data_IF_594848575052
#
_entry.id   IF_594848575052
#
_cell.length_a   1.000
_cell.length_b   1.000
_cell.length_c   1.000
_cell.angle_alpha   90.00
_cell.angle_beta   90.00
_cell.angle_gamma   90.00
#
_symmetry.space_group_name_H-M   'P 1'
#
loop_
_entity.id
_entity.type
_entity.pdbx_description
1 polymer ?
#
# COMPACT_ATOMS: atom_id res chain seq x y z
N UNK A 1 2.41 -3.46 11.67
CA UNK A 1 2.87 -3.64 9.75
C UNK A 1 1.26 -2.68 9.55
N UNK A 2 1.40 -1.84 8.28
CA UNK A 2 0.68 -1.51 7.58
C UNK A 2 -0.10 -2.39 6.35
N UNK A 3 -0.83 -2.96 5.97
CA UNK A 3 -1.61 -3.52 5.41
C UNK A 3 -2.56 -2.76 4.52
N UNK A 4 -2.50 -1.68 3.72
CA UNK A 4 -3.76 -1.39 3.00
C UNK A 4 -4.84 -2.57 2.62
N UNK A 5 -6.07 -2.54 2.64
CA UNK A 5 -6.73 -3.33 2.29
C UNK A 5 -7.93 -2.74 0.92
N UNK A 6 -7.58 -3.19 -0.55
CA UNK A 6 -8.21 -2.67 -1.56
C UNK A 6 -8.84 -3.77 -1.83
N UNK A 7 -8.13 -4.87 -2.29
CA UNK A 7 -8.88 -5.99 -3.32
C UNK A 7 -10.35 -6.58 -2.56
N UNK A 8 -11.74 -6.06 -3.49
CA UNK A 8 -12.67 -6.96 -3.08
C UNK A 8 -14.01 -5.42 -2.99
N UNK A 9 -13.86 -4.83 -2.51
CA UNK A 9 -15.28 -3.73 -2.11
C UNK A 9 -14.81 -2.64 -2.70
N UNK A 10 -14.25 -2.39 -3.98
CA UNK A 10 -14.28 -1.73 -5.07
C UNK A 10 -13.74 0.12 -4.41
N UNK A 11 -13.10 -0.15 -3.71
CA UNK A 11 -12.80 1.28 -2.65
C UNK A 11 -11.22 1.95 -3.67
N UNK A 12 -11.85 3.81 -3.70
CA UNK A 12 -11.18 4.51 -4.49
C UNK A 12 -10.32 4.87 -3.70
N UNK A 13 -10.56 5.19 -2.22
CA UNK A 13 -9.34 6.36 -1.12
C UNK A 13 -10.44 5.42 -0.09
N UNK A 14 -9.26 5.30 1.13
CA UNK A 14 -9.45 5.18 2.39
C UNK A 14 -8.66 6.33 3.19
N UNK A 15 -9.08 6.70 4.55
CA UNK A 15 -8.32 7.48 5.32
C UNK A 15 -8.33 6.36 6.65
N UNK A 16 -7.73 6.31 7.59
CA UNK A 16 -7.53 5.44 8.50
C UNK A 16 -6.77 6.58 9.79
N UNK A 17 -7.16 6.21 10.85
CA UNK A 17 -6.11 6.58 12.08
C UNK A 17 -6.34 5.72 13.21
N UNK A 18 -5.37 5.38 13.97
CA UNK A 18 -4.77 4.11 14.86
C UNK A 18 -4.19 4.69 15.69
N UNK A 19 -4.54 4.96 17.04
CA UNK A 19 -3.96 5.47 18.38
C UNK A 19 -2.89 4.12 18.98
N UNK A 20 -2.00 4.71 19.01
CA UNK A 20 -0.67 4.15 19.50
C UNK A 20 -0.44 4.26 20.59
N UNK A 21 0.44 3.90 21.68
CA UNK A 21 1.12 4.17 22.96
C UNK A 21 1.97 5.38 22.69
N UNK A 22 2.78 5.90 21.54
CA UNK A 22 3.53 6.57 20.77
C UNK A 22 2.89 7.58 20.27
N UNK A 23 1.89 7.75 20.15
CA UNK A 23 0.71 8.55 19.62
C UNK A 23 -0.01 8.30 18.18
N UNK A 24 -0.96 9.42 17.51
CA UNK A 24 -1.55 8.52 16.46
C UNK A 24 -0.98 8.14 15.27
N UNK A 25 -0.99 6.83 14.92
CA UNK A 25 -0.44 6.55 13.21
C UNK A 25 -2.28 7.10 12.71
N UNK A 26 -1.25 7.49 11.58
CA UNK A 26 -2.33 7.98 10.56
C UNK A 26 -1.65 6.86 8.90
N UNK A 27 -2.83 6.36 8.10
CA UNK A 27 -2.77 6.21 7.12
C UNK A 27 -3.83 6.66 6.24
N UNK A 28 -3.29 7.08 4.87
CA UNK A 28 -4.32 7.91 3.66
C UNK A 28 -3.84 7.08 2.79
N UNK A 29 -4.58 5.94 1.61
CA UNK A 29 -4.56 5.94 -0.05
C UNK A 29 -5.27 6.33 -0.66
N UNK A 30 -5.15 6.50 -1.51
CA UNK A 30 -5.95 6.16 -3.32
C UNK A 30 -5.54 5.79 -4.49
N UNK A 31 -6.77 5.23 -5.10
CA UNK A 31 -6.00 4.76 -6.55
C UNK A 31 -6.40 5.27 -7.54
N UNK A 32 -5.96 5.93 -8.70
CA UNK A 32 -6.13 6.60 -9.77
C UNK A 32 -5.77 6.26 -10.90
N UNK A 33 -6.76 5.22 -11.45
CA UNK A 33 -5.89 4.43 -12.81
C UNK A 33 -5.19 3.19 -12.18
N UNK A 34 -3.97 3.73 -12.74
CA UNK A 34 -2.70 1.97 -12.17
C UNK A 34 -1.58 2.77 -11.26
N UNK A 35 -2.16 4.33 -10.29
CA UNK A 35 -1.21 4.59 -9.30
C UNK A 35 -1.83 4.34 -8.16
N UNK A 36 -1.01 3.86 -7.35
CA UNK A 36 -1.57 3.89 -5.70
C UNK A 36 -0.69 5.22 -4.92
N UNK A 37 -2.00 5.97 -4.29
CA UNK A 37 -0.99 7.00 -3.46
C UNK A 37 -1.08 6.51 -2.18
N UNK A 38 -0.13 6.83 -1.27
CA UNK A 38 -0.28 6.58 0.23
C UNK A 38 0.50 7.59 1.01
N UNK A 39 -0.12 7.43 1.75
CA UNK A 39 0.26 8.72 3.00
C UNK A 39 0.41 7.91 3.93
N UNK A 40 1.54 7.93 5.11
CA UNK A 40 1.47 7.27 6.24
C UNK A 40 2.22 8.79 7.03
N UNK A 41 1.44 9.10 7.65
CA UNK A 41 2.30 9.51 9.56
C UNK A 41 2.47 9.24 10.35
N UNK A 42 3.42 8.86 10.65
CA UNK A 42 4.33 7.33 11.61
C UNK A 42 4.70 8.27 12.82
N UNK A 43 4.37 8.57 14.22
CA UNK A 43 5.11 9.30 15.45
C UNK A 43 5.97 8.64 15.55
N UNK A 44 6.83 9.24 16.54
CA UNK A 44 8.35 8.58 16.54
C UNK A 44 8.05 7.19 17.83
N UNK A 45 9.04 6.54 17.31
CA UNK A 45 8.94 5.55 18.46
C UNK A 45 7.53 4.21 17.61
N UNK A 46 7.33 4.52 16.39
CA UNK A 46 6.79 3.94 15.67
C UNK A 46 7.59 3.20 14.31
N UNK A 47 8.05 2.09 14.37
CA UNK A 47 8.72 1.56 13.55
C UNK A 47 8.07 0.62 12.25
N UNK A 48 8.19 0.30 11.22
CA UNK A 48 7.29 -0.84 10.52
C UNK A 48 7.24 -1.06 8.68
N UNK A 49 6.29 -1.60 8.50
CA UNK A 49 6.51 -2.13 7.38
C UNK A 49 4.95 -1.58 6.29
N UNK A 50 5.21 -1.06 5.36
CA UNK A 50 4.01 -1.23 4.58
C UNK A 50 4.05 -1.97 3.26
N UNK A 51 2.86 -2.81 3.55
CA UNK A 51 2.91 -4.20 2.35
C UNK A 51 1.84 -3.55 1.33
N UNK A 52 1.85 -3.70 0.07
CA UNK A 52 0.79 -3.06 -0.81
C UNK A 52 0.82 -4.32 -1.53
N UNK A 53 -0.33 -5.47 -1.68
CA UNK A 53 -0.39 -6.52 -1.58
C UNK A 53 -0.17 -6.68 -3.47
N UNK A 54 0.07 -7.91 -3.88
CA UNK A 54 -0.03 -7.69 -5.58
C UNK A 54 -1.16 -7.69 -5.89
N UNK A 55 -2.34 -8.36 -4.84
CA UNK A 55 -3.56 -8.44 -5.34
C UNK A 55 -4.45 -7.02 -5.81
N UNK A 56 -3.35 -6.14 -5.94
CA UNK A 56 -3.95 -4.94 -6.52
C UNK A 56 -3.52 -5.15 -7.43
N UNK A 57 -2.96 -5.35 -8.32
CA UNK A 57 -1.95 -5.58 -9.45
C UNK A 57 -2.96 -6.26 -10.38
N UNK A 58 -3.60 -7.46 -9.44
CA UNK A 58 -3.78 -8.58 -10.30
C UNK A 58 -5.48 -9.10 -9.59
N UNK A 59 -6.56 -8.45 -9.16
CA UNK A 59 -7.68 -8.62 -8.88
C UNK A 59 -8.33 -8.07 -10.43
N UNK A 60 -8.34 -7.56 -11.41
CA UNK A 60 -9.01 -6.73 -12.61
C UNK A 60 -9.43 -7.44 -13.60
N UNK A 61 -8.07 -8.52 -13.88
CA UNK A 61 -7.89 -9.19 -14.84
C UNK A 61 -7.65 -10.89 -15.52
N UNK A 62 -8.68 -11.33 -15.72
CA UNK A 62 -8.62 -12.86 -15.67
C UNK A 62 -7.64 -13.18 -17.09
N UNK A 63 -7.37 -12.61 -17.83
CA UNK A 63 -6.24 -12.75 -19.11
C UNK A 63 -4.83 -12.65 -18.33
N UNK A 64 -4.57 -12.21 -16.88
CA UNK A 64 -3.36 -12.07 -16.42
C UNK A 64 -3.19 -12.69 -15.34
N UNK A 65 -3.81 -13.63 -14.92
CA UNK A 65 -3.72 -14.76 -14.35
C UNK A 65 -2.27 -15.32 -14.60
N UNK A 66 -1.84 -15.68 -15.60
CA UNK A 66 -0.22 -15.88 -15.73
C UNK A 66 0.60 -15.13 -15.60
N UNK A 67 0.55 -13.73 -15.61
CA UNK A 67 1.59 -12.56 -15.55
C UNK A 67 1.81 -12.19 -14.02
N UNK A 68 0.26 -12.98 -12.88
CA UNK A 68 0.71 -12.72 -11.73
C UNK A 68 1.67 -14.05 -11.32
N UNK A 69 1.83 -14.65 -11.52
CA UNK A 69 2.92 -15.52 -10.93
C UNK A 69 3.82 -14.76 -10.35
N UNK A 70 4.45 -13.95 -11.05
CA UNK A 70 6.07 -13.08 -11.41
C UNK A 70 5.96 -11.82 -10.28
N UNK A 71 4.37 -11.21 -9.92
CA UNK A 71 4.48 -9.90 -9.06
C UNK A 71 4.57 -10.35 -7.77
N UNK A 72 5.39 -9.86 -6.91
CA UNK A 72 5.20 -9.55 -5.70
C UNK A 72 4.98 -8.12 -4.80
N UNK A 73 4.42 -8.85 -3.73
CA UNK A 73 4.11 -7.49 -2.83
C UNK A 73 5.16 -6.16 -3.14
N UNK A 74 4.34 -5.14 -2.72
CA UNK A 74 5.53 -3.98 -3.23
C UNK A 74 5.51 -3.42 -0.83
N UNK A 75 7.02 -4.16 -0.81
CA UNK A 75 7.02 -3.88 0.62
C UNK A 75 8.70 -2.91 1.00
N UNK A 76 7.95 -1.63 1.58
CA UNK A 76 8.84 -0.66 1.83
C UNK A 76 8.64 -0.19 3.78
N UNK A 77 10.00 -0.11 3.92
CA UNK A 77 10.02 0.24 5.85
C UNK A 77 9.69 1.63 5.83
N UNK A 78 8.76 1.81 6.99
CA UNK A 78 8.35 2.70 7.50
C UNK A 78 8.91 3.42 8.65
N UNK A 79 9.88 4.80 8.75
CA UNK A 79 10.81 4.74 10.13
C UNK A 79 9.52 5.90 11.02
N UNK A 80 9.15 5.80 12.03
CA UNK A 80 8.76 6.89 12.71
C UNK A 80 9.36 8.49 13.15
N UNK A 81 8.64 9.37 13.51
CA UNK A 81 8.89 10.33 13.59
C UNK A 81 8.96 10.89 11.63
N UNK A 82 8.53 10.73 10.86
CA UNK A 82 7.94 11.77 9.35
C UNK A 82 7.02 11.20 8.90
N UNK A 83 6.28 12.02 8.25
CA UNK A 83 5.19 11.52 7.30
C UNK A 83 5.97 11.28 6.17
N UNK A 84 5.84 10.16 5.78
CA UNK A 84 5.91 9.58 3.93
C UNK A 84 5.08 9.43 3.04
N UNK A 85 5.23 9.56 1.77
CA UNK A 85 4.58 8.99 0.79
C UNK A 85 5.31 8.20 -0.22
N UNK A 86 4.31 7.51 -0.95
CA UNK A 86 4.71 6.50 -1.50
C UNK A 86 3.68 6.31 -2.82
N UNK A 87 4.17 6.30 -4.31
CA UNK A 87 3.52 6.71 -5.38
C UNK A 87 3.69 5.27 -5.74
N UNK A 88 2.78 4.14 -5.81
CA UNK A 88 3.23 3.11 -6.67
C UNK A 88 1.90 2.68 -8.00
N UNK A 89 2.98 2.24 -8.94
CA UNK A 89 2.45 2.04 -10.32
C UNK A 89 1.97 0.30 -10.47
N UNK A 90 0.52 0.67 -10.11
CA UNK A 90 0.42 -1.39 -10.34
C UNK A 90 0.95 -2.33 -11.80
N UNK A 91 1.51 -1.12 -12.38
CA UNK A 91 1.99 -2.01 -14.03
C UNK A 91 3.16 -2.39 -13.70
N UNK A 92 4.03 -1.61 -12.72
CA UNK A 92 5.46 -1.86 -12.62
C UNK A 92 5.81 -3.27 -11.95
N UNK A 93 4.63 -3.47 -10.56
CA UNK A 93 4.89 -4.35 -10.19
C UNK A 93 4.40 -5.71 -10.86
N UNK A 94 4.26 -6.08 -12.19
CA UNK A 94 4.42 -6.77 -13.03
C UNK A 94 6.01 -6.87 -13.50
N UNK A 95 6.61 -6.11 -13.45
CA UNK A 95 8.09 -6.40 -14.22
C UNK A 95 8.74 -6.22 -12.91
N UNK A 96 9.19 -7.18 -12.40
CA UNK A 96 10.27 -7.56 -11.43
C UNK A 96 11.71 -6.69 -11.00
N UNK A 97 11.22 -5.05 -11.00
CA UNK A 97 12.88 -4.37 -11.05
C UNK A 97 12.30 -3.21 -9.68
#
# INVERSE_FOLDING_TARGET
MVDPAYAGFGLEWVNATVPTPHGNLGVVWSVKGSIVWVEIDAPVGTNGTLKLSKDWACANDESRRNKCAYVKDYVRMVNGGRKVQFHVNLKHLENGQ
#
